data_IF_626000126234
#
_entry.id   IF_626000126234
#
_cell.length_a   1.000
_cell.length_b   1.000
_cell.length_c   1.000
_cell.angle_alpha   90.00
_cell.angle_beta   90.00
_cell.angle_gamma   90.00
#
_symmetry.space_group_name_H-M   'P 1'
#
loop_
_entity.id
_entity.type
_entity.pdbx_description
1 polymer ?
#
# COMPACT_ATOMS: atom_id res chain seq x y z
N UNK A 1 -8.18 -1.52 10.94
CA UNK A 1 -7.95 -1.01 10.01
C UNK A 1 -6.61 -0.14 10.60
N UNK A 2 -5.51 0.03 9.57
CA UNK A 2 -4.29 0.89 10.23
C UNK A 2 -3.62 1.47 9.21
N UNK A 3 -3.72 2.42 9.79
CA UNK A 3 -3.26 3.77 8.71
C UNK A 3 -1.65 4.41 8.91
N UNK A 4 -0.60 4.77 8.12
CA UNK A 4 0.56 4.91 8.05
C UNK A 4 1.44 6.29 7.18
N UNK A 5 2.02 7.02 7.96
CA UNK A 5 2.59 8.29 7.26
C UNK A 5 3.90 7.66 6.49
N UNK A 6 3.57 7.56 5.13
CA UNK A 6 5.20 7.93 4.52
C UNK A 6 6.03 9.02 4.38
N UNK A 7 7.15 8.97 3.99
CA UNK A 7 8.05 10.13 3.66
C UNK A 7 9.26 9.17 2.87
N UNK A 8 9.04 9.42 1.59
CA UNK A 8 9.46 8.62 0.64
C UNK A 8 10.45 9.54 0.16
N UNK A 9 11.11 10.78 0.75
CA UNK A 9 12.51 11.70 0.15
C UNK A 9 13.35 10.96 -0.32
N UNK A 10 13.65 10.30 1.12
CA UNK A 10 15.05 9.73 0.64
C UNK A 10 15.38 8.44 0.42
N UNK A 11 14.30 7.66 0.03
CA UNK A 11 14.12 6.66 0.10
C UNK A 11 12.76 5.81 -0.35
N UNK A 12 12.41 4.61 -0.96
CA UNK A 12 11.69 4.03 -1.09
C UNK A 12 10.58 3.20 -0.27
N UNK A 13 9.59 3.05 0.20
CA UNK A 13 8.91 2.14 1.10
C UNK A 13 8.22 1.11 0.27
N UNK A 14 7.92 0.03 0.98
CA UNK A 14 8.04 -1.47 1.13
C UNK A 14 6.67 -1.93 2.11
N UNK A 15 5.24 -2.32 0.57
CA UNK A 15 4.20 -2.87 2.06
C UNK A 15 4.16 -4.37 1.59
N UNK A 16 3.95 -5.03 2.25
CA UNK A 16 3.49 -6.61 2.16
C UNK A 16 2.14 -6.60 2.39
N UNK A 17 1.05 -7.19 1.95
CA UNK A 17 -0.05 -7.51 1.95
C UNK A 17 -0.14 -9.34 1.62
N UNK A 18 -0.33 -10.23 2.98
CA UNK A 18 -0.29 -11.46 2.84
C UNK A 18 -1.36 -11.80 1.89
N UNK A 19 -1.80 -12.77 1.38
CA UNK A 19 -2.99 -13.34 0.74
C UNK A 19 -3.95 -13.37 2.02
N UNK A 20 -4.95 -12.55 1.77
CA UNK A 20 -6.14 -12.38 2.71
C UNK A 20 -7.05 -12.93 1.83
N UNK A 21 -7.82 -14.19 2.08
CA UNK A 21 -8.84 -14.52 1.46
C UNK A 21 -10.61 -13.34 1.70
N UNK A 22 -10.35 -12.91 2.49
CA UNK A 22 -11.24 -11.84 3.48
C UNK A 22 -11.07 -10.11 2.48
N UNK A 23 -12.30 -10.04 2.73
CA UNK A 23 -12.14 -8.58 2.14
C UNK A 23 -11.11 -7.49 2.72
N UNK A 24 -10.19 -6.51 1.76
CA UNK A 24 -9.74 -5.96 2.08
C UNK A 24 -9.40 -4.53 1.04
N UNK A 25 -8.62 -3.43 1.61
CA UNK A 25 -8.45 -2.65 0.26
C UNK A 25 -7.38 -1.72 0.66
N UNK A 26 -6.43 -1.39 0.05
CA UNK A 26 -5.51 -0.50 -0.30
C UNK A 26 -5.59 0.79 -0.58
N UNK A 27 -5.27 2.18 0.13
CA UNK A 27 -5.56 3.05 -0.85
C UNK A 27 -3.94 4.08 -0.22
N UNK A 28 -3.97 4.50 -1.12
CA UNK A 28 -2.55 5.80 -0.81
C UNK A 28 -3.39 7.56 -1.15
N UNK A 29 -2.77 7.92 -0.33
CA UNK A 29 -3.41 9.20 -0.18
C UNK A 29 -1.82 10.23 -0.50
N UNK A 30 -2.16 11.51 -1.31
CA UNK A 30 -0.96 12.72 -1.36
C UNK A 30 -0.89 13.18 -0.10
N UNK A 31 0.26 14.12 0.68
CA UNK A 31 -0.18 14.97 1.35
C UNK A 31 -1.77 15.95 1.00
N UNK A 32 -2.15 16.31 -0.08
CA UNK A 32 -3.03 17.16 0.07
C UNK A 32 -4.44 16.26 0.18
N UNK A 33 -4.39 14.88 0.43
CA UNK A 33 -5.48 13.82 0.46
C UNK A 33 -6.00 13.44 -0.54
N UNK A 34 -5.59 13.63 -1.83
CA UNK A 34 -5.61 13.09 -3.25
C UNK A 34 -5.24 11.42 -3.08
N UNK A 35 -6.44 10.36 -3.60
CA UNK A 35 -6.32 9.15 -3.72
C UNK A 35 -5.52 9.14 -5.24
N UNK A 36 -4.25 8.64 -4.84
CA UNK A 36 -3.47 8.03 -6.19
C UNK A 36 -3.30 6.65 -6.77
N UNK A 37 -3.69 5.78 -5.29
CA UNK A 37 -2.98 4.48 -5.56
C UNK A 37 -4.77 3.92 -4.81
N UNK A 38 -4.89 2.54 -5.40
CA UNK A 38 -6.14 1.98 -4.63
C UNK A 38 -6.27 0.46 -5.22
N UNK A 39 -5.92 -0.33 -4.45
CA UNK A 39 -6.60 -1.63 -4.91
C UNK A 39 -7.30 -2.70 -3.88
N UNK A 40 -7.59 -3.24 -4.37
CA UNK A 40 -8.73 -4.49 -3.08
C UNK A 40 -8.44 -6.13 -3.54
N UNK A 41 -9.02 -6.59 -2.97
CA UNK A 41 -8.81 -8.46 -2.60
C UNK A 41 -9.11 -9.16 -4.40
N UNK A 42 -10.08 -8.40 -5.15
CA UNK A 42 -10.72 -8.77 -5.91
C UNK A 42 -9.75 -8.74 -7.17
N UNK A 43 -8.82 -7.62 -7.40
CA UNK A 43 -8.07 -7.18 -8.31
C UNK A 43 -6.57 -7.61 -7.79
N UNK A 44 -6.21 -8.91 -7.16
CA UNK A 44 -4.70 -9.09 -6.85
C UNK A 44 -5.04 -10.83 -7.04
N UNK A 45 -4.18 -11.46 -8.04
CA UNK A 45 -4.67 -12.55 -8.50
C UNK A 45 -3.21 -13.38 -7.85
N UNK A 46 -2.48 -13.02 -7.24
CA UNK A 46 -1.28 -13.64 -6.66
C UNK A 46 -1.60 -13.40 -4.88
N UNK A 47 -0.85 -14.59 -4.63
CA UNK A 47 -0.52 -15.32 -3.23
C UNK A 47 -0.05 -14.09 -1.91
N UNK A 48 0.56 -13.29 -2.45
CA UNK A 48 1.36 -12.14 -2.03
C UNK A 48 0.99 -10.54 -2.59
N UNK A 49 0.71 -9.34 -2.18
CA UNK A 49 0.67 -8.35 -2.85
C UNK A 49 2.05 -7.64 -1.96
N UNK A 50 3.13 -7.37 -2.78
CA UNK A 50 4.07 -6.56 -2.64
C UNK A 50 4.18 -5.34 -3.67
N UNK A 51 4.24 -4.02 -2.60
CA UNK A 51 4.05 -2.60 -3.13
C UNK A 51 5.37 -1.59 -2.94
N UNK A 52 6.19 -1.19 -3.81
CA UNK A 52 6.96 -0.56 -3.69
C UNK A 52 6.54 0.85 -4.43
N UNK A 53 6.27 1.82 -3.05
CA UNK A 53 6.55 3.20 -3.09
C UNK A 53 7.32 4.00 -3.91
N UNK A 54 7.26 4.89 -4.89
CA UNK A 54 8.50 5.52 -5.32
C UNK A 54 7.94 6.92 -5.41
N UNK A 55 8.88 7.61 -5.91
CA UNK A 55 8.85 8.94 -5.99
C UNK A 55 8.61 9.25 -7.57
N UNK A 56 7.35 9.80 -8.10
CA UNK A 56 7.09 10.09 -9.55
C UNK A 56 8.60 10.83 -10.03
N UNK A 57 8.83 9.90 -11.61
CA UNK A 57 9.63 10.56 -11.99
C UNK A 57 9.90 12.06 -12.46
N UNK A 58 9.96 13.63 -12.40
CA UNK A 58 9.54 14.80 -13.28
C UNK A 58 9.10 14.80 -14.28
N UNK A 59 9.54 13.66 -15.33
CA UNK A 59 9.39 13.83 -16.64
C UNK A 59 7.68 12.91 -16.90
N UNK A 60 6.96 12.63 -15.97
CA UNK A 60 5.77 11.92 -16.07
C UNK A 60 4.80 13.13 -15.56
N UNK A 61 3.46 13.15 -16.36
CA UNK A 61 2.57 13.99 -16.34
C UNK A 61 1.90 13.37 -14.73
N UNK A 62 1.24 13.98 -13.97
CA UNK A 62 -0.02 13.31 -12.96
C UNK A 62 -0.94 12.87 -13.69
N UNK A 63 -0.93 11.73 -14.04
CA UNK A 63 -1.86 10.58 -14.28
C UNK A 63 -2.75 10.37 -13.03
N UNK A 64 -3.97 9.90 -13.60
CA UNK A 64 -5.28 9.42 -12.47
C UNK A 64 -5.04 8.53 -11.71
N UNK A 65 -5.93 8.02 -10.80
CA UNK A 65 -5.43 6.48 -10.32
C UNK A 65 -4.93 5.48 -11.26
N UNK A 66 -3.80 4.70 -10.63
CA UNK A 66 -3.11 3.72 -11.36
C UNK A 66 -3.62 2.60 -10.40
N UNK A 67 -4.54 2.09 -11.34
CA UNK A 67 -5.49 1.13 -10.79
C UNK A 67 -5.48 -0.33 -11.44
N UNK A 68 -4.41 -0.54 -12.35
CA UNK A 68 -4.28 -1.56 -13.28
C UNK A 68 -4.10 -3.07 -12.03
N UNK A 69 -4.97 -4.08 -11.82
CA UNK A 69 -4.83 -5.04 -11.21
C UNK A 69 -3.25 -5.20 -10.34
N UNK A 70 -3.02 -6.21 -9.44
CA UNK A 70 -1.44 -6.95 -9.22
C UNK A 70 -1.58 -8.27 -9.42
N UNK A 71 -1.30 -8.23 -10.64
CA UNK A 71 -0.69 -9.86 -11.52
C UNK A 71 0.81 -10.21 -11.32
N UNK A 72 1.31 -9.10 -11.38
CA UNK A 72 3.00 -9.39 -10.67
C UNK A 72 3.58 -9.18 -9.25
N UNK A 73 4.63 -10.09 -8.76
CA UNK A 73 5.13 -10.04 -7.53
C UNK A 73 5.29 -8.57 -7.10
N UNK A 74 5.80 -8.07 -7.31
CA UNK A 74 6.17 -6.28 -6.81
C UNK A 74 5.20 -5.57 -7.94
N UNK A 75 4.19 -4.56 -7.43
CA UNK A 75 3.37 -3.38 -7.88
C UNK A 75 4.67 -2.08 -7.57
N UNK A 76 5.05 -1.48 -8.53
CA UNK A 76 5.41 -0.10 -8.29
C UNK A 76 4.44 1.10 -8.89
N UNK A 77 4.69 1.72 -7.09
CA UNK A 77 3.59 3.07 -7.30
C UNK A 77 3.88 4.03 -7.54
N UNK A 78 3.96 5.02 -8.10
CA UNK A 78 4.51 6.37 -7.93
C UNK A 78 3.57 7.25 -7.38
N UNK A 79 4.39 8.00 -6.29
CA UNK A 79 3.60 9.27 -5.63
C UNK A 79 3.76 10.30 -6.04
N UNK A 80 2.66 10.94 -6.29
CA UNK A 80 3.07 12.88 -6.96
C UNK A 80 3.20 13.75 -6.14
N UNK A 81 3.86 13.10 -4.71
CA UNK A 81 4.73 14.17 -3.75
C UNK A 81 4.84 12.72 -2.37
N UNK A 82 6.15 13.21 -1.89
CA UNK A 82 7.09 12.33 -1.28
C UNK A 82 6.16 12.33 0.01
N UNK A 83 5.54 12.94 0.71
CA UNK A 83 4.65 12.84 1.46
C UNK A 83 3.06 12.55 1.73
N UNK A 84 3.17 11.64 2.23
CA UNK A 84 1.18 11.58 2.32
C UNK A 84 0.63 10.32 3.10
N UNK A 85 -0.65 9.42 3.61
CA UNK A 85 -0.93 8.58 4.25
C UNK A 85 -1.37 7.08 3.00
N UNK A 86 -0.69 5.62 4.03
CA UNK A 86 -1.08 4.78 3.53
C UNK A 86 -2.22 4.14 4.23
N UNK A 87 -3.44 3.74 3.41
CA UNK A 87 -4.47 4.00 4.56
C UNK A 87 -5.02 2.02 3.67
N UNK A 88 -4.81 1.40 5.07
CA UNK A 88 -5.09 -0.55 4.48
C UNK A 88 -6.39 -1.25 5.73
N UNK A 89 -7.68 -1.35 4.92
CA UNK A 89 -8.71 -1.82 5.17
C UNK A 89 -8.55 -3.14 5.49
N UNK A 90 -9.83 -3.90 6.40
CA UNK A 90 -9.65 -4.95 6.54
C UNK A 90 -11.21 -5.47 6.99
N UNK A 91 -12.38 -6.60 6.77
CA UNK A 91 -12.78 -6.92 7.02
C UNK A 91 -13.04 -8.00 7.92
N UNK A 92 -13.40 -7.87 9.22
CA UNK A 92 -13.75 -8.69 9.94
C UNK A 92 -14.84 -9.53 9.97
N UNK A 93 -15.14 -10.50 9.60
CA UNK A 93 -16.48 -11.62 8.92
C UNK A 93 -16.71 -11.71 9.98
N UNK A 94 -16.99 -11.53 11.29
CA UNK A 94 -17.11 -11.83 12.68
C UNK A 94 -16.45 -11.03 13.97
N UNK A 95 -17.61 -10.87 15.23
CA UNK A 95 -16.77 -10.12 16.35
C UNK A 95 -15.63 -10.51 16.82
N UNK A 96 -15.33 -12.09 16.96
CA UNK A 96 -14.42 -12.92 17.53
C UNK A 96 -13.48 -12.39 16.99
N UNK A 97 -13.06 -12.51 15.69
CA UNK A 97 -12.16 -12.05 14.55
C UNK A 97 -11.79 -10.49 14.65
N UNK A 98 -12.51 -9.81 14.93
CA UNK A 98 -11.94 -8.27 15.65
C UNK A 98 -10.29 -7.87 15.53
N UNK A 99 -10.21 -8.34 16.56
CA UNK A 99 -8.93 -8.67 17.03
C UNK A 99 -7.69 -9.25 16.48
N UNK A 100 -7.92 -10.20 16.01
CA UNK A 100 -6.70 -10.97 15.34
C UNK A 100 -6.76 -10.18 13.56
N UNK A 101 -7.82 -9.77 13.07
CA UNK A 101 -8.09 -8.49 12.24
C UNK A 101 -7.27 -7.31 11.57
N UNK A 102 -7.70 -6.62 13.13
CA UNK A 102 -6.64 -5.57 13.82
C UNK A 102 -5.41 -5.58 13.76
N UNK A 103 -4.73 -7.00 14.28
CA UNK A 103 -3.39 -7.00 14.37
C UNK A 103 -2.88 -7.14 13.06
N UNK A 104 -3.23 -8.08 12.34
CA UNK A 104 -2.83 -8.38 10.90
C UNK A 104 -2.73 -6.88 10.09
N UNK A 105 -4.08 -6.40 10.04
CA UNK A 105 -3.12 -5.17 9.25
C UNK A 105 -2.34 -3.75 9.67
N UNK A 106 -2.45 -3.85 11.25
CA UNK A 106 -1.23 -2.91 11.86
C UNK A 106 0.17 -3.98 11.71
N UNK A 107 0.64 -5.12 11.39
CA UNK A 107 1.69 -5.56 11.36
C UNK A 107 1.82 -5.39 9.87
N UNK A 108 0.72 -5.74 8.98
CA UNK A 108 0.81 -5.21 6.87
C UNK A 108 1.32 -3.90 6.43
N UNK A 109 0.68 -3.02 7.37
CA UNK A 109 1.14 -1.41 7.00
C UNK A 109 2.18 -1.21 8.02
N UNK A 110 3.61 -1.86 8.65
CA UNK A 110 4.19 -1.38 8.89
C UNK A 110 4.93 -1.22 8.02
N UNK A 111 5.13 0.47 7.57
CA UNK A 111 5.47 0.82 6.56
C UNK A 111 7.39 1.28 6.59
N UNK A 112 7.68 0.30 6.27
CA UNK A 112 9.59 0.54 6.85
C UNK A 112 10.03 1.66 5.40
N UNK A 113 10.46 2.15 5.48
CA UNK A 113 11.61 2.33 4.56
C UNK A 113 12.35 1.14 3.99
N UNK A 114 12.68 1.21 2.77
CA UNK A 114 13.82 0.47 2.47
C UNK A 114 15.18 0.47 2.91
N UNK A 115 15.71 -0.09 3.94
CA UNK A 115 17.32 -0.12 4.19
C UNK A 115 17.94 -0.60 3.39
N UNK A 116 18.37 0.65 2.58
CA UNK A 116 19.14 0.21 1.49
C UNK A 116 20.39 -1.56 1.49
N UNK A 117 20.65 -2.07 0.25
CA UNK A 117 21.14 -2.91 1.11
C UNK A 117 22.66 -2.33 1.02
N UNK A 118 23.23 -2.58 1.96
CA UNK A 118 25.05 -2.12 1.96
C UNK A 118 25.85 -3.05 0.90
N UNK A 119 26.72 -2.63 0.24
CA UNK A 119 27.21 -3.07 -1.07
C UNK A 119 28.36 -3.57 0.11
#
# INVERSE_FOLDING_TARGET
>A
MAVCQYDIENQPYEITIPAWKDYWSLAMYSQKGNVFFSIFDRQVTIDKLQVKLVRQSADKPAGGPQGEGASEDLTIVEAPQTRGWIVLRALATSRAMKARRQSEVTNATRCKPVSGAKN
#
